data_IF_555484521381
#
_entry.id   IF_555484521381
#
_cell.length_a   1.000
_cell.length_b   1.000
_cell.length_c   1.000
_cell.angle_alpha   90.00
_cell.angle_beta   90.00
_cell.angle_gamma   90.00
#
_symmetry.space_group_name_H-M   'P 1'
#
loop_
_entity.id
_entity.type
_entity.pdbx_description
1 polymer ?
#
# COMPACT_ATOMS: atom_id res chain seq x y z
N UNK A 1 -39.38 -29.26 29.40
CA UNK A 1 -39.02 -28.02 29.04
C UNK A 1 -38.50 -27.96 27.83
N UNK A 2 -38.98 -27.45 26.40
CA UNK A 2 -38.25 -26.74 25.30
C UNK A 2 -37.97 -25.17 25.60
N UNK A 3 -37.10 -25.15 24.74
CA UNK A 3 -36.71 -24.01 24.50
C UNK A 3 -36.63 -23.77 22.89
N UNK A 4 -37.11 -22.69 21.68
CA UNK A 4 -36.47 -22.71 20.59
C UNK A 4 -36.40 -21.66 20.11
N UNK A 5 -35.50 -21.44 19.57
CA UNK A 5 -34.55 -20.38 18.75
C UNK A 5 -34.55 -20.28 17.72
N UNK A 6 -34.79 -18.86 16.61
CA UNK A 6 -34.55 -19.16 15.27
C UNK A 6 -34.35 -17.78 14.75
N UNK A 7 -33.03 -17.35 13.95
CA UNK A 7 -32.39 -16.57 13.36
C UNK A 7 -33.43 -15.78 11.72
N UNK A 8 -33.70 -14.47 12.38
CA UNK A 8 -34.42 -14.11 11.22
C UNK A 8 -33.36 -13.01 10.52
N UNK A 9 -33.20 -13.32 9.07
CA UNK A 9 -32.23 -12.40 8.62
C UNK A 9 -32.85 -11.71 6.74
N UNK A 10 -32.09 -10.53 6.66
CA UNK A 10 -32.20 -10.42 5.27
C UNK A 10 -31.96 -11.42 3.77
N UNK A 11 -30.90 -12.14 4.09
CA UNK A 11 -30.57 -13.07 3.20
C UNK A 11 -29.94 -14.78 3.68
N UNK A 12 -30.43 -15.72 2.84
CA UNK A 12 -29.58 -16.65 2.90
C UNK A 12 -28.15 -16.75 3.43
N UNK A 13 -27.59 -17.22 5.23
CA UNK A 13 -26.53 -16.77 5.19
C UNK A 13 -26.13 -18.34 6.26
N UNK A 14 -25.14 -18.81 6.65
CA UNK A 14 -25.23 -19.77 7.57
C UNK A 14 -25.30 -19.14 8.77
N UNK A 15 -26.73 -19.93 9.28
CA UNK A 15 -26.75 -19.60 10.95
C UNK A 15 -28.58 -18.62 10.37
N UNK A 16 -28.98 -18.40 9.54
CA UNK A 16 -29.92 -17.32 9.07
C UNK A 16 -31.00 -18.78 8.85
N UNK A 17 -31.88 -18.80 10.18
CA UNK A 17 -33.28 -19.58 9.54
C UNK A 17 -34.27 -19.20 8.73
N UNK A 18 -34.52 -17.92 8.70
CA UNK A 18 -35.96 -17.64 8.02
C UNK A 18 -35.45 -16.39 7.53
N UNK A 19 -35.30 -16.11 6.24
CA UNK A 19 -35.21 -15.10 5.19
C UNK A 19 -36.43 -14.09 5.00
N UNK A 20 -35.85 -13.37 5.31
CA UNK A 20 -36.95 -11.97 5.08
C UNK A 20 -37.32 -10.87 4.19
N UNK A 21 -35.78 -10.76 3.11
CA UNK A 21 -35.33 -9.83 2.89
C UNK A 21 -35.27 -8.44 3.44
N UNK A 22 -34.83 -7.78 1.99
CA UNK A 22 -35.23 -6.21 2.83
C UNK A 22 -36.48 -5.25 2.26
N UNK A 23 -37.38 -6.13 2.30
CA UNK A 23 -38.73 -5.30 1.75
C UNK A 23 -39.76 -4.81 3.57
N UNK A 24 -39.39 -6.30 3.87
CA UNK A 24 -39.99 -5.83 5.44
C UNK A 24 -39.98 -4.59 6.23
N UNK A 25 -40.41 -2.95 6.39
CA UNK A 25 -40.15 -2.74 7.19
C UNK A 25 -40.39 -2.94 8.88
N UNK A 26 -41.44 -3.65 9.25
CA UNK A 26 -41.48 -3.98 10.38
C UNK A 26 -42.00 -5.39 10.46
N UNK A 27 -42.44 -6.53 11.44
CA UNK A 27 -42.26 -7.64 11.27
C UNK A 27 -43.18 -8.13 12.97
N UNK A 28 -44.10 -8.93 13.03
CA UNK A 28 -44.80 -9.52 14.15
C UNK A 28 -44.53 -10.76 14.45
N UNK A 29 -43.66 -11.20 15.56
CA UNK A 29 -43.88 -12.36 16.03
C UNK A 29 -44.51 -12.72 16.89
N UNK A 30 -44.85 -14.27 17.12
CA UNK A 30 -46.07 -15.22 17.63
C UNK A 30 -45.94 -16.53 17.83
N UNK A 31 -46.48 -17.22 18.42
CA UNK A 31 -46.65 -18.36 18.50
C UNK A 31 -47.85 -19.22 18.15
N UNK A 32 -47.99 -20.18 17.45
CA UNK A 32 -48.78 -20.66 17.19
C UNK A 32 -48.85 -21.97 17.84
N UNK A 33 -49.57 -21.78 18.27
CA UNK A 33 -50.23 -23.49 19.38
C UNK A 33 -51.42 -24.11 18.94
N UNK A 34 -50.72 -25.35 18.13
CA UNK A 34 -51.31 -26.51 17.21
C UNK A 34 -51.11 -27.42 17.85
N UNK A 35 -52.34 -28.34 18.32
CA UNK A 35 -52.80 -29.76 18.81
C UNK A 35 -54.21 -29.80 19.11
N UNK A 36 -54.26 -30.86 20.30
CA UNK A 36 -55.40 -31.44 20.58
C UNK A 36 -56.57 -30.40 21.54
N UNK A 37 -57.22 -30.25 21.73
CA UNK A 37 -58.33 -29.30 22.58
C UNK A 37 -58.39 -29.62 23.70
N UNK A 38 -57.64 -28.97 25.07
CA UNK A 38 -58.01 -29.38 26.56
C UNK A 38 -56.47 -29.24 27.09
N UNK A 39 -55.45 -29.23 26.16
CA UNK A 39 -54.25 -29.05 26.15
C UNK A 39 -53.87 -27.55 27.69
N UNK A 40 -52.80 -27.67 28.14
CA UNK A 40 -52.28 -26.77 29.36
C UNK A 40 -50.88 -26.35 28.59
N UNK A 41 -51.07 -25.11 28.04
CA UNK A 41 -49.35 -24.99 27.55
C UNK A 41 -49.28 -23.85 28.83
N UNK A 42 -47.84 -23.54 29.32
CA UNK A 42 -47.63 -22.53 30.02
C UNK A 42 -46.19 -21.71 29.18
N UNK A 43 -45.95 -20.61 29.31
CA UNK A 43 -44.78 -19.78 28.49
C UNK A 43 -43.99 -19.62 29.45
N UNK A 44 -42.93 -19.50 29.86
CA UNK A 44 -42.08 -18.61 30.73
C UNK A 44 -41.56 -17.38 30.47
N UNK A 45 -40.65 -17.21 29.10
CA UNK A 45 -40.41 -16.20 28.06
C UNK A 45 -40.52 -16.25 26.96
N UNK A 46 -40.59 -14.96 25.95
CA UNK A 46 -40.54 -14.74 24.79
C UNK A 46 -39.52 -13.47 24.97
N UNK A 47 -38.06 -13.65 23.85
CA UNK A 47 -37.23 -12.49 24.05
C UNK A 47 -37.31 -12.57 22.44
N UNK A 48 -37.16 -11.12 22.27
CA UNK A 48 -36.04 -10.94 20.60
C UNK A 48 -35.07 -10.28 20.86
N UNK A 49 -34.08 -10.72 20.31
CA UNK A 49 -32.93 -9.91 20.55
C UNK A 49 -32.04 -9.40 19.42
N UNK A 50 -31.22 -8.21 19.25
CA UNK A 50 -30.36 -7.94 17.93
C UNK A 50 -29.19 -8.85 18.36
N UNK A 51 -29.39 -9.83 17.00
CA UNK A 51 -28.39 -10.50 17.01
C UNK A 51 -27.14 -10.36 15.97
N UNK A 52 -27.39 -8.90 15.27
CA UNK A 52 -26.20 -8.92 13.95
C UNK A 52 -24.89 -8.72 14.47
N UNK A 53 -24.25 -8.64 15.82
CA UNK A 53 -23.18 -9.17 15.99
C UNK A 53 -22.51 -10.48 15.62
N UNK A 54 -23.45 -10.92 16.09
CA UNK A 54 -23.22 -12.64 15.54
C UNK A 54 -22.48 -12.57 13.56
N UNK A 55 -23.17 -12.04 12.58
CA UNK A 55 -22.94 -11.43 11.31
C UNK A 55 -21.63 -10.67 10.96
N UNK A 56 -20.92 -9.53 12.17
CA UNK A 56 -20.40 -8.71 11.90
C UNK A 56 -18.83 -8.88 10.79
N UNK A 57 -18.52 -9.84 11.90
CA UNK A 57 -17.32 -10.47 11.22
C UNK A 57 -17.61 -10.85 9.65
N UNK A 58 -18.34 -11.54 8.88
CA UNK A 58 -19.03 -11.89 7.86
C UNK A 58 -19.48 -10.84 7.10
N UNK A 59 -19.94 -9.66 7.43
CA UNK A 59 -20.49 -8.28 6.94
C UNK A 59 -19.20 -7.28 6.42
N UNK A 60 -18.03 -7.15 7.17
CA UNK A 60 -16.78 -6.60 7.19
C UNK A 60 -16.05 -6.99 6.58
N UNK A 61 -15.99 -6.73 4.95
CA UNK A 61 -14.77 -7.35 3.94
C UNK A 61 -13.94 -6.77 4.54
N UNK A 62 -13.33 -6.64 5.71
CA UNK A 62 -11.76 -5.57 6.22
C UNK A 62 -11.35 -6.91 7.04
N UNK A 63 -9.79 -6.91 7.20
CA UNK A 63 -9.44 -7.33 8.03
C UNK A 63 -8.21 -6.29 8.50
N UNK A 64 -8.48 -5.84 10.09
CA UNK A 64 -7.66 -4.81 10.81
C UNK A 64 -5.88 -5.65 11.00
N UNK A 65 -4.96 -4.62 10.57
CA UNK A 65 -3.36 -5.04 11.43
C UNK A 65 -3.27 -5.01 13.17
N UNK A 66 -4.30 -4.52 13.46
CA UNK A 66 -4.44 -4.59 15.24
C UNK A 66 -4.95 -5.76 15.89
N UNK A 67 -5.66 -6.24 15.12
CA UNK A 67 -6.28 -7.65 15.72
C UNK A 67 -5.17 -9.05 15.16
N UNK A 68 -4.14 -8.77 14.63
CA UNK A 68 -3.08 -9.39 14.47
C UNK A 68 -1.85 -8.66 15.48
N UNK A 69 -1.75 -7.97 16.39
CA UNK A 69 -1.13 -7.44 17.22
C UNK A 69 -0.17 -6.09 16.47
N UNK A 70 -0.49 -5.39 15.45
CA UNK A 70 0.09 -4.64 14.87
C UNK A 70 -0.12 -3.34 15.76
N UNK A 71 0.85 -2.61 16.31
CA UNK A 71 1.03 -1.05 17.35
C UNK A 71 1.75 0.15 16.53
N UNK A 72 0.37 1.00 16.57
CA UNK A 72 0.75 1.79 15.76
C UNK A 72 1.53 3.06 16.60
N UNK A 73 2.83 2.56 17.21
CA UNK A 73 3.49 3.65 18.46
C UNK A 73 4.57 4.38 17.82
N UNK A 74 5.13 3.62 16.76
CA UNK A 74 6.40 4.60 16.00
C UNK A 74 7.66 4.02 16.76
N UNK A 75 7.05 2.80 17.61
CA UNK A 75 8.89 2.17 17.70
C UNK A 75 8.69 0.74 17.71
N UNK A 76 7.67 0.05 17.92
CA UNK A 76 7.15 -1.43 17.79
C UNK A 76 7.44 -2.09 16.06
N UNK A 77 8.11 -3.21 15.47
CA UNK A 77 8.62 -3.38 14.42
C UNK A 77 6.87 -4.17 14.05
N UNK A 78 6.29 -3.96 13.29
CA UNK A 78 4.81 -4.55 12.93
C UNK A 78 5.14 -5.43 11.84
N UNK A 79 6.54 -5.91 11.53
CA UNK A 79 6.29 -6.93 10.07
C UNK A 79 5.40 -7.60 10.06
N UNK A 80 5.51 -8.58 11.24
CA UNK A 80 5.15 -10.04 11.41
C UNK A 80 3.51 -10.13 11.67
N UNK A 81 2.94 -9.01 11.99
CA UNK A 81 1.26 -8.63 12.31
C UNK A 81 0.75 -8.48 10.72
N UNK A 82 1.63 -7.90 10.06
CA UNK A 82 0.98 -7.26 8.75
C UNK A 82 0.99 -8.46 7.57
N UNK A 83 2.01 -9.58 8.04
CA UNK A 83 2.13 -10.41 7.43
C UNK A 83 1.10 -11.84 7.54
N UNK A 84 0.74 -11.68 9.18
CA UNK A 84 -0.33 -12.46 9.43
C UNK A 84 -1.69 -11.90 9.37
N UNK A 85 -1.91 -10.93 8.98
CA UNK A 85 -3.46 -9.88 8.72
C UNK A 85 -3.51 -10.10 7.23
N UNK A 86 -2.54 -10.14 6.09
CA UNK A 86 -2.24 -10.47 4.83
C UNK A 86 -2.83 -11.92 4.62
N UNK A 87 -2.30 -12.85 5.07
CA UNK A 87 -2.77 -13.92 4.86
C UNK A 87 -3.88 -14.82 5.40
N UNK A 88 -4.74 -13.90 6.69
CA UNK A 88 -5.85 -14.28 6.47
C UNK A 88 -7.18 -13.12 5.91
N UNK A 89 -6.74 -12.37 5.35
CA UNK A 89 -7.49 -11.16 4.34
C UNK A 89 -7.80 -12.60 3.56
N UNK A 90 -7.51 -13.15 3.02
CA UNK A 90 -8.13 -13.73 2.00
C UNK A 90 -9.01 -13.38 0.93
N UNK A 91 -8.54 -12.33 0.48
CA UNK A 91 -9.24 -11.88 -0.84
C UNK A 91 -10.13 -10.54 0.33
N UNK A 92 -9.95 -10.69 1.40
CA UNK A 92 -10.29 -9.59 1.64
C UNK A 92 -9.61 -8.35 1.91
N UNK A 93 -10.13 -6.74 1.96
CA UNK A 93 -9.50 -5.74 2.30
C UNK A 93 -8.53 -5.55 3.52
N UNK A 94 -7.44 -5.37 3.59
CA UNK A 94 -6.34 -5.13 4.86
C UNK A 94 -6.79 -3.61 5.51
N UNK A 95 -7.13 -3.45 6.21
CA UNK A 95 -7.59 -2.13 6.82
C UNK A 95 -5.95 -2.04 7.76
N UNK A 96 -5.19 -0.88 7.90
CA UNK A 96 -3.88 -0.16 8.52
C UNK A 96 -4.71 1.13 9.10
N UNK A 97 -5.38 1.44 10.43
CA UNK A 97 -5.80 2.16 11.08
C UNK A 97 -4.89 3.18 11.48
N UNK A 98 -5.42 4.34 12.09
CA UNK A 98 -4.45 5.59 12.12
C UNK A 98 -3.43 5.16 13.06
N UNK A 99 -2.10 6.11 13.22
CA UNK A 99 -1.09 5.38 13.89
C UNK A 99 0.39 5.08 13.28
N UNK A 100 1.34 5.39 13.58
CA UNK A 100 2.77 5.33 13.10
C UNK A 100 3.12 3.74 13.26
N UNK A 101 3.06 2.86 11.86
CA UNK A 101 3.56 1.43 12.34
C UNK A 101 5.15 1.49 11.63
N UNK A 102 6.17 1.26 12.69
CA UNK A 102 7.96 0.61 11.72
C UNK A 102 7.42 -0.38 11.07
N UNK A 103 8.22 -0.45 10.20
CA UNK A 103 8.28 -1.97 9.18
C UNK A 103 9.80 -1.95 8.96
N UNK A 104 10.75 -3.04 9.63
CA UNK A 104 11.89 -2.89 9.75
C UNK A 104 12.57 -3.31 8.74
N UNK A 105 11.37 -4.04 7.89
CA UNK A 105 12.35 -4.74 6.48
C UNK A 105 11.25 -4.76 4.73
N UNK A 106 11.92 -5.66 4.34
CA UNK A 106 10.31 -5.56 2.90
C UNK A 106 9.65 -5.91 3.55
N UNK A 107 8.19 -5.51 2.64
CA UNK A 107 6.90 -6.12 2.86
C UNK A 107 6.10 -6.06 1.84
N UNK A 108 5.95 -7.48 1.03
CA UNK A 108 4.57 -7.70 0.15
C UNK A 108 2.98 -7.73 0.84
N UNK A 109 2.40 -7.64 0.71
CA UNK A 109 1.21 -7.50 0.30
C UNK A 109 0.17 -7.86 -0.72
N UNK A 110 -0.75 -8.96 -0.33
CA UNK A 110 -1.15 -9.80 -1.52
C UNK A 110 -3.01 -9.41 -1.66
N UNK A 111 -3.09 -9.40 -0.27
CA UNK A 111 -4.97 -8.42 -0.39
C UNK A 111 -4.56 -6.80 -0.82
N UNK A 112 -5.95 -6.40 -1.45
CA UNK A 112 -6.40 -4.68 -1.30
C UNK A 112 -5.80 -4.32 0.15
N UNK A 113 -5.38 -3.15 0.25
CA UNK A 113 -4.57 -2.49 1.47
C UNK A 113 -5.75 -1.43 1.38
N UNK A 114 -6.06 -0.47 2.73
CA UNK A 114 -6.80 0.76 3.27
C UNK A 114 -5.51 1.60 3.67
N UNK A 115 -5.09 2.16 3.64
CA UNK A 115 -4.09 2.62 4.69
C UNK A 115 -4.52 4.00 5.63
N UNK A 116 -5.27 4.13 6.61
CA UNK A 116 -5.51 5.57 7.43
C UNK A 116 -4.02 5.91 8.31
N UNK A 117 -3.17 5.38 8.72
CA UNK A 117 -1.80 5.33 9.49
C UNK A 117 -0.46 5.78 8.69
N UNK A 118 0.40 6.03 9.07
CA UNK A 118 1.84 6.01 8.30
C UNK A 118 2.37 5.02 8.67
N UNK A 119 3.07 4.51 7.18
CA UNK A 119 4.17 3.25 7.56
C UNK A 119 5.60 4.30 7.76
N UNK A 120 6.45 3.73 8.53
CA UNK A 120 8.37 4.23 9.07
C UNK A 120 8.75 2.48 8.36
N UNK A 121 9.03 2.87 7.13
CA UNK A 121 10.16 1.92 6.18
C UNK A 121 11.62 2.26 6.06
N UNK A 122 12.96 1.51 6.46
CA UNK A 122 14.33 1.75 5.84
C UNK A 122 14.32 2.04 4.43
N UNK A 123 15.17 2.94 4.01
CA UNK A 123 15.17 3.56 2.38
C UNK A 123 14.90 2.09 1.26
N UNK A 124 15.96 0.88 2.09
CA UNK A 124 16.18 0.18 1.40
C UNK A 124 14.95 -1.06 0.97
N UNK A 125 14.14 -0.88 2.19
CA UNK A 125 13.06 -2.17 2.04
C UNK A 125 11.98 -1.63 1.19
N UNK A 126 11.79 -2.81 0.23
CA UNK A 126 10.41 -2.68 -0.47
C UNK A 126 9.20 -3.00 0.15
N UNK A 127 8.06 -1.83 -0.44
CA UNK A 127 6.81 -2.36 0.06
C UNK A 127 6.13 -2.89 -1.29
N UNK A 128 5.22 -3.93 -1.62
CA UNK A 128 5.04 -4.55 -2.98
C UNK A 128 3.83 -4.42 -2.05
N UNK A 129 2.74 -3.96 -2.85
CA UNK A 129 1.48 -4.02 -2.57
C UNK A 129 0.75 -4.41 -4.01
N UNK A 130 0.36 -5.56 -4.30
CA UNK A 130 0.01 -6.50 -5.46
C UNK A 130 -1.63 -6.21 -6.24
N UNK A 131 -2.34 -5.86 -4.72
CA UNK A 131 -3.88 -5.66 -5.32
C UNK A 131 -3.83 -4.08 -5.24
N UNK A 132 -2.95 -3.05 -4.30
CA UNK A 132 -3.25 -1.91 -4.83
C UNK A 132 -1.82 -0.72 -5.12
N UNK A 133 -1.19 -1.36 -6.27
CA UNK A 133 -0.33 -0.65 -6.65
C UNK A 133 -0.28 0.52 -7.17
N UNK A 134 -0.55 1.94 -6.91
CA UNK A 134 -0.74 3.27 -7.46
C UNK A 134 -0.30 4.37 -6.73
N UNK A 135 -0.02 5.11 -7.49
CA UNK A 135 1.09 6.37 -6.15
C UNK A 135 -0.42 6.68 -5.16
N UNK A 136 -1.48 6.85 -5.23
CA UNK A 136 -1.83 7.48 -4.25
C UNK A 136 -2.21 6.71 -3.27
N UNK A 137 -2.45 5.17 -2.84
CA UNK A 137 -1.93 4.05 -2.49
C UNK A 137 -0.92 4.62 -1.59
N UNK A 138 0.20 4.82 -2.21
CA UNK A 138 2.05 4.91 -1.42
C UNK A 138 1.51 5.98 -0.97
N UNK A 139 1.15 7.51 -1.00
CA UNK A 139 1.05 8.64 -0.32
C UNK A 139 -0.01 8.21 0.88
N UNK A 140 -1.03 7.64 0.87
CA UNK A 140 -1.90 7.14 1.87
C UNK A 140 -0.43 6.36 3.06
N UNK A 141 0.09 5.54 2.32
CA UNK A 141 0.78 4.99 3.25
C UNK A 141 2.06 5.38 4.11
N UNK A 142 2.64 6.76 2.87
CA UNK A 142 3.74 7.35 3.73
C UNK A 142 3.93 8.96 4.44
N UNK A 143 2.58 9.57 3.71
CA UNK A 143 2.02 11.09 4.16
C UNK A 143 2.95 11.85 3.87
N UNK A 144 4.16 11.28 2.32
CA UNK A 144 5.09 11.98 1.80
C UNK A 144 4.85 11.56 0.20
N UNK A 145 4.85 12.80 -0.64
CA UNK A 145 4.70 12.49 -2.05
C UNK A 145 6.18 11.39 -2.43
N UNK A 146 7.16 12.69 -2.76
CA UNK A 146 8.15 12.54 -2.93
C UNK A 146 8.74 10.78 -2.44
N UNK A 147 8.50 10.48 -1.02
CA UNK A 147 8.91 8.81 -0.49
C UNK A 147 7.40 7.91 -1.03
N UNK A 148 6.72 8.15 -1.29
CA UNK A 148 5.65 7.69 -1.92
C UNK A 148 5.87 6.97 -3.21
N UNK A 149 6.27 7.94 -4.13
CA UNK A 149 7.28 7.85 -5.59
C UNK A 149 8.93 7.21 -5.56
N UNK A 150 9.52 7.14 -4.37
CA UNK A 150 11.02 6.59 -4.15
C UNK A 150 10.22 5.08 -3.99
N UNK A 151 9.58 4.99 -2.98
CA UNK A 151 8.83 3.45 -2.55
C UNK A 151 7.60 3.07 -3.32
N UNK A 152 7.21 3.44 -4.09
CA UNK A 152 6.41 2.88 -5.66
C UNK A 152 7.14 2.53 -6.80
N UNK A 153 8.20 3.28 -7.47
CA UNK A 153 9.37 2.82 -7.94
C UNK A 153 10.09 1.82 -7.62
N UNK A 154 10.81 1.81 -6.21
CA UNK A 154 11.19 0.79 -5.39
C UNK A 154 10.31 -0.60 -5.76
N UNK A 155 9.38 -0.48 -5.62
CA UNK A 155 8.04 -1.92 -6.08
C UNK A 155 8.10 -2.23 -7.51
N UNK A 156 8.12 -1.32 -8.29
CA UNK A 156 8.16 -1.11 -9.51
C UNK A 156 9.08 -2.34 -10.43
N UNK A 157 10.56 -1.92 -9.70
CA UNK A 157 11.23 -2.68 -10.15
C UNK A 157 11.81 -4.10 -8.92
N UNK A 158 11.15 -3.79 -8.23
CA UNK A 158 11.82 -5.33 -7.32
C UNK A 158 10.17 -6.68 -7.15
N UNK A 159 8.79 -6.43 -7.95
CA UNK A 159 8.08 -7.03 -8.50
C UNK A 159 8.01 -7.16 -9.70
N UNK A 160 7.50 -8.70 -9.51
CA UNK A 160 7.20 -9.28 -11.11
C UNK A 160 5.77 -9.25 -11.63
N UNK A 161 4.88 -8.38 -11.25
CA UNK A 161 3.47 -8.44 -11.23
C UNK A 161 3.11 -7.28 -11.92
N UNK A 162 3.85 -6.28 -11.92
CA UNK A 162 3.37 -4.48 -12.69
C UNK A 162 4.52 -4.42 -13.35
N UNK A 163 3.61 -3.92 -14.86
CA UNK A 163 4.43 -3.06 -15.80
C UNK A 163 4.63 -1.79 -16.26
N UNK A 164 3.93 -0.90 -15.00
CA UNK A 164 3.65 0.32 -15.30
C UNK A 164 3.10 0.63 -13.50
N UNK A 165 3.93 2.17 -13.15
CA UNK A 165 3.08 2.81 -11.87
C UNK A 165 2.50 3.39 -12.65
N UNK A 166 0.78 4.46 -12.22
CA UNK A 166 0.44 4.61 -12.36
C UNK A 166 0.32 6.02 -11.06
N UNK A 167 0.72 6.81 -11.58
CA UNK A 167 0.22 7.98 -10.62
C UNK A 167 -0.57 8.79 -10.20
N UNK A 168 -1.39 8.26 -10.69
CA UNK A 168 -3.02 8.95 -9.95
C UNK A 168 -3.33 10.25 -10.45
N UNK A 169 -3.15 10.58 -11.67
CA UNK A 169 -3.33 11.98 -12.16
C UNK A 169 -2.69 13.13 -11.13
N UNK A 170 -1.68 12.56 -10.33
CA UNK A 170 -1.11 13.66 -9.33
C UNK A 170 -0.11 14.39 -10.01
N UNK A 171 0.28 15.27 -9.36
CA UNK A 171 1.29 16.55 -9.46
C UNK A 171 2.41 15.98 -8.39
N UNK A 172 4.04 15.58 -8.62
CA UNK A 172 4.50 15.37 -7.29
C UNK A 172 5.64 16.58 -7.64
N UNK A 173 4.88 17.25 -6.11
CA UNK A 173 6.25 18.67 -5.86
C UNK A 173 7.73 17.82 -5.56
N UNK A 174 8.88 17.87 -5.89
CA UNK A 174 9.93 17.10 -5.99
C UNK A 174 10.96 18.32 -5.57
N UNK A 175 11.75 18.31 -4.84
CA UNK A 175 12.63 19.87 -3.81
C UNK A 175 14.01 19.23 -4.40
N UNK A 176 14.42 18.28 -5.06
CA UNK A 176 15.56 18.04 -5.32
C UNK A 176 15.94 16.79 -6.60
N UNK A 177 16.74 16.48 -6.74
CA UNK A 177 16.80 15.55 -7.73
C UNK A 177 16.56 14.21 -6.97
N UNK A 178 15.87 13.34 -7.80
CA UNK A 178 15.33 11.89 -7.30
C UNK A 178 16.82 11.03 -7.75
N UNK A 179 17.54 10.50 -7.00
CA UNK A 179 18.26 9.42 -7.09
C UNK A 179 17.96 7.49 -7.57
N UNK A 180 17.09 7.75 -8.59
CA UNK A 180 16.52 6.48 -8.60
C UNK A 180 17.32 5.03 -8.69
N UNK A 181 18.84 5.44 -8.84
CA UNK A 181 19.33 3.96 -8.18
C UNK A 181 19.70 4.10 -6.94
N UNK A 182 19.71 4.96 -6.04
CA UNK A 182 19.67 4.85 -4.49
C UNK A 182 17.80 4.92 -4.04
N UNK A 183 17.01 4.75 -4.81
CA UNK A 183 15.48 3.97 -4.66
C UNK A 183 15.92 2.93 -4.56
N UNK A 184 16.77 2.21 -5.74
CA UNK A 184 16.60 0.74 -5.95
C UNK A 184 17.97 0.38 -6.02
N UNK A 185 18.52 0.03 -4.56
CA UNK A 185 19.87 0.17 -4.72
C UNK A 185 20.55 -1.37 -4.32
N UNK A 186 19.43 -2.79 -4.66
CA UNK A 186 19.68 -3.77 -4.77
C UNK A 186 20.05 -4.04 -6.66
N UNK A 187 19.73 -3.24 -7.33
CA UNK A 187 19.43 -3.40 -8.94
C UNK A 187 20.56 -2.73 -9.94
N UNK A 188 21.30 -2.83 -10.68
CA UNK A 188 21.98 -2.09 -11.77
C UNK A 188 21.35 -2.32 -12.91
N UNK A 189 20.59 -3.40 -13.37
CA UNK A 189 19.62 -3.74 -14.87
C UNK A 189 18.71 -4.15 -14.29
N UNK A 190 17.44 -4.44 -15.34
CA UNK A 190 16.27 -4.80 -15.72
C UNK A 190 15.51 -4.73 -17.01
N UNK A 191 15.75 -6.20 -17.52
CA UNK A 191 15.02 -6.81 -18.76
C UNK A 191 14.05 -6.35 -19.51
N UNK A 192 12.91 -5.78 -18.48
CA UNK A 192 11.96 -5.73 -19.38
C UNK A 192 11.27 -4.18 -18.92
N UNK A 193 11.15 -3.37 -20.12
CA UNK A 193 10.19 -1.93 -19.94
C UNK A 193 9.40 -1.80 -18.39
N UNK A 194 9.48 -0.91 -18.04
CA UNK A 194 8.73 -0.64 -17.03
C UNK A 194 7.97 1.28 -17.60
N UNK A 195 7.01 1.35 -16.75
CA UNK A 195 6.56 2.46 -16.85
C UNK A 195 5.44 3.53 -16.28
N UNK A 196 6.45 4.62 -15.89
CA UNK A 196 5.44 5.50 -14.87
C UNK A 196 4.55 6.61 -16.03
N UNK A 197 3.47 6.64 -15.74
CA UNK A 197 2.20 7.24 -16.23
C UNK A 197 1.16 7.80 -15.49
N UNK A 198 0.34 8.82 -16.44
CA UNK A 198 -0.64 9.55 -15.26
C UNK A 198 -0.28 10.11 -14.20
N UNK A 199 0.35 11.08 -14.64
CA UNK A 199 0.45 12.21 -13.81
C UNK A 199 1.89 13.37 -13.93
N UNK A 200 2.30 13.88 -13.21
CA UNK A 200 3.42 15.09 -13.60
C UNK A 200 4.12 15.35 -12.59
N UNK A 201 5.58 15.82 -12.64
CA UNK A 201 6.68 16.38 -11.55
C UNK A 201 6.61 17.52 -11.57
N UNK A 202 6.44 18.28 -10.26
CA UNK A 202 7.06 19.82 -10.62
C UNK A 202 8.00 19.82 -9.30
N UNK A 203 9.49 20.41 -10.05
CA UNK A 203 10.56 21.08 -9.39
C UNK A 203 10.26 22.09 -8.78
N UNK A 204 10.57 21.67 -6.81
CA UNK A 204 9.86 22.43 -5.99
C UNK A 204 11.11 23.20 -5.29
N UNK A 205 11.53 24.36 -5.15
CA UNK A 205 12.63 25.09 -4.61
C UNK A 205 13.77 25.27 -5.18
N UNK A 206 14.50 26.47 -4.98
CA UNK A 206 15.60 27.12 -5.98
C UNK A 206 17.08 26.38 -5.31
N UNK A 207 17.38 26.17 -4.31
CA UNK A 207 18.80 26.19 -4.48
C UNK A 207 19.06 24.40 -4.55
N UNK A 208 18.69 23.54 -4.49
CA UNK A 208 18.51 22.06 -4.22
C UNK A 208 18.86 21.52 -5.89
N UNK A 209 18.45 22.56 -6.85
CA UNK A 209 18.47 22.62 -8.42
C UNK A 209 19.50 22.93 -9.29
N UNK A 210 20.42 24.53 -8.35
CA UNK A 210 21.65 24.76 -8.55
C UNK A 210 22.35 23.57 -9.23
N UNK A 211 23.23 24.33 -10.55
CA UNK A 211 24.10 23.29 -11.39
C UNK A 211 25.39 23.38 -9.98
N UNK A 212 26.51 22.26 -9.90
CA UNK A 212 27.23 21.92 -9.51
C UNK A 212 27.99 22.11 -10.62
N UNK A 213 29.35 23.28 -10.91
CA UNK A 213 30.13 23.19 -11.56
C UNK A 213 31.62 23.19 -10.92
N UNK A 214 31.87 21.97 -11.53
CA UNK A 214 33.33 21.81 -11.12
C UNK A 214 34.55 22.15 -12.67
N UNK A 215 35.69 22.51 -12.57
CA UNK A 215 36.40 23.23 -13.48
C UNK A 215 37.83 22.18 -13.33
N UNK A 216 38.03 21.04 -14.06
CA UNK A 216 38.64 20.35 -14.46
C UNK A 216 39.89 20.14 -15.42
N UNK A 217 41.06 19.72 -15.43
CA UNK A 217 42.42 19.71 -16.90
C UNK A 217 42.27 18.33 -17.20
N UNK A 218 42.02 17.58 -17.86
CA UNK A 218 41.87 16.55 -18.83
C UNK A 218 42.71 16.29 -19.71
N UNK A 219 42.92 15.09 -20.32
CA UNK A 219 43.44 15.17 -21.25
C UNK A 219 42.90 14.07 -22.88
N UNK A 220 42.70 14.18 -23.88
CA UNK A 220 41.82 13.43 -24.84
C UNK A 220 42.56 13.08 -26.26
N UNK A 221 41.92 11.60 -26.72
CA UNK A 221 42.54 11.39 -28.08
C UNK A 221 40.98 10.83 -28.80
N UNK A 222 41.43 11.92 -30.03
CA UNK A 222 40.31 11.56 -31.04
C UNK A 222 39.84 9.91 -31.43
N UNK A 223 41.27 9.16 -31.10
CA UNK A 223 41.09 7.75 -31.94
C UNK A 223 40.15 6.92 -30.63
N UNK A 224 40.14 7.83 -29.20
CA UNK A 224 39.34 7.13 -28.16
C UNK A 224 38.20 8.28 -27.58
N UNK A 225 37.42 8.46 -28.47
CA UNK A 225 36.81 9.53 -28.00
C UNK A 225 35.44 9.67 -27.18
N UNK A 226 35.95 8.76 -26.22
CA UNK A 226 34.47 8.59 -25.46
C UNK A 226 35.35 8.56 -23.64
N UNK A 227 36.99 8.63 -23.65
CA UNK A 227 37.59 8.65 -22.87
C UNK A 227 38.50 9.62 -22.49
N UNK A 228 37.92 10.53 -21.38
CA UNK A 228 38.90 11.38 -21.04
C UNK A 228 40.28 10.70 -19.98
N UNK A 229 41.71 11.25 -20.21
CA UNK A 229 42.38 11.02 -19.17
C UNK A 229 42.94 11.83 -18.72
N UNK A 230 43.93 11.83 -17.69
CA UNK A 230 44.56 12.27 -16.60
C UNK A 230 43.51 13.78 -16.28
N UNK A 231 42.43 12.94 -15.56
CA UNK A 231 41.69 13.94 -15.07
C UNK A 231 41.63 14.58 -13.58
N UNK A 232 42.15 16.13 -13.36
CA UNK A 232 42.85 16.61 -12.46
C UNK A 232 41.13 16.48 -11.28
N UNK A 233 41.79 15.76 -10.07
CA UNK A 233 41.15 15.77 -8.95
C UNK A 233 39.50 15.15 -9.10
N UNK A 234 39.40 13.87 -10.20
CA UNK A 234 38.43 13.24 -10.80
C UNK A 234 37.23 12.97 -9.63
N UNK A 235 37.60 12.90 -8.57
CA UNK A 235 37.01 12.63 -7.07
C UNK A 235 35.66 13.35 -7.00
N UNK A 236 35.81 14.84 -7.29
CA UNK A 236 35.16 15.77 -7.37
C UNK A 236 34.20 16.30 -8.06
N UNK A 237 33.95 15.21 -9.53
CA UNK A 237 33.09 15.14 -10.04
C UNK A 237 32.45 14.37 -10.17
N UNK A 238 30.78 14.48 -10.01
CA UNK A 238 29.76 13.60 -9.85
C UNK A 238 29.58 13.04 -11.17
N UNK A 239 29.37 11.81 -10.52
CA UNK A 239 29.05 10.82 -11.71
C UNK A 239 27.62 11.34 -12.74
N UNK A 240 27.95 10.74 -13.82
CA UNK A 240 27.23 11.72 -14.78
C UNK A 240 27.00 12.97 -14.87
N UNK A 241 27.59 13.76 -14.58
CA UNK A 241 27.66 15.19 -14.99
C UNK A 241 28.02 15.44 -16.36
N UNK A 242 26.82 16.65 -16.74
CA UNK A 242 27.85 16.69 -18.34
C UNK A 242 29.07 17.49 -18.13
N UNK A 243 29.57 16.97 -19.47
CA UNK A 243 31.09 17.65 -19.72
C UNK A 243 30.96 18.34 -21.03
N UNK A 244 31.55 19.69 -20.50
CA UNK A 244 31.28 20.67 -21.22
C UNK A 244 33.22 21.19 -21.69
N UNK A 245 33.76 21.52 -22.83
CA UNK A 245 35.26 22.22 -23.34
C UNK A 245 35.25 21.67 -24.81
N UNK A 246 36.48 22.51 -25.10
CA UNK A 246 36.67 22.17 -26.57
C UNK A 246 36.99 20.78 -26.93
N UNK A 247 36.17 20.37 -28.28
CA UNK A 247 36.08 19.02 -28.90
C UNK A 247 35.52 18.31 -27.99
N UNK A 248 34.65 18.33 -26.77
CA UNK A 248 33.20 18.18 -26.16
C UNK A 248 32.09 17.97 -27.40
N UNK A 249 31.39 16.61 -27.68
CA UNK A 249 30.29 16.87 -28.40
C UNK A 249 28.79 17.77 -26.96
N UNK A 250 27.62 17.64 -28.04
CA UNK A 250 26.38 18.28 -27.33
C UNK A 250 25.92 16.60 -26.53
N UNK A 251 25.62 16.98 -25.25
CA UNK A 251 25.22 16.36 -24.41
C UNK A 251 25.54 15.06 -23.68
N UNK A 252 27.01 15.51 -23.41
CA UNK A 252 27.79 14.54 -23.09
C UNK A 252 27.62 14.34 -21.95
N UNK A 253 28.25 13.14 -21.02
CA UNK A 253 27.97 12.89 -19.63
C UNK A 253 28.90 11.88 -19.45
#
# INVERSE_FOLDING_TARGET
MVEISAIVGPGLRDGVDMVWGSEPTYGHFGLDLTGASGGIVRIDDFEIQDVTGLFHREMINVVDVRDYGALGDGQTDNYNAFVAADQAANGRQLLVPEGLYNIGRGLSLSAPVQIQGRLVMPDDAPLVLSKSYNLSTYIDAFKSEELAFKKAFQALLNSGDHDSLDLSGRTIAVTAPIDMQAAVSNRSEYTQRRVIRNGQFYAQGDTAWENEVVNSVATYDQNTPKVLKNVVDVANIPVGALVEGHGVGREVY
#
